data_IF_434152194275
#
_entry.id   IF_434152194275
#
_cell.length_a   1.000
_cell.length_b   1.000
_cell.length_c   1.000
_cell.angle_alpha   90.00
_cell.angle_beta   90.00
_cell.angle_gamma   90.00
#
_symmetry.space_group_name_H-M   'P 1'
#
loop_
_entity.id
_entity.type
_entity.pdbx_description
1 polymer ?
#
# COMPACT_ATOMS: atom_id res chain seq x y z
N UNK A 1 -6.52 6.50 9.00
CA UNK A 1 -6.32 5.17 9.79
C UNK A 1 -5.45 5.06 10.63
N UNK A 2 -5.87 4.86 11.94
CA UNK A 2 -4.83 4.76 13.05
C UNK A 2 -4.95 3.70 13.51
N UNK A 3 -3.52 3.29 13.82
CA UNK A 3 -3.19 2.18 14.86
C UNK A 3 -1.81 1.15 14.31
N UNK A 4 -1.29 0.26 14.84
CA UNK A 4 0.06 -0.30 14.82
C UNK A 4 0.35 -0.60 13.53
N UNK A 5 -0.51 -1.34 12.75
CA UNK A 5 -0.41 -2.13 11.29
C UNK A 5 -0.59 -0.65 10.06
N UNK A 6 -0.74 0.23 10.53
CA UNK A 6 -1.32 1.22 9.40
C UNK A 6 0.29 2.16 10.17
N UNK A 7 0.66 2.25 11.02
CA UNK A 7 2.19 2.97 11.37
C UNK A 7 3.55 2.05 11.15
N UNK A 8 3.32 0.61 10.95
CA UNK A 8 3.99 -0.34 10.43
C UNK A 8 4.12 -0.03 8.87
N UNK A 9 3.05 0.19 8.01
CA UNK A 9 3.16 0.29 6.65
C UNK A 9 4.07 1.61 6.43
N UNK A 10 3.40 3.04 6.80
CA UNK A 10 3.50 4.12 7.18
C UNK A 10 5.60 3.85 7.08
N UNK A 11 5.78 3.30 7.88
CA UNK A 11 7.45 2.98 8.07
C UNK A 11 8.05 2.94 7.66
N UNK A 12 7.27 1.34 7.20
CA UNK A 12 8.36 0.78 5.50
C UNK A 12 8.19 1.30 4.38
N UNK A 13 7.45 2.20 4.00
CA UNK A 13 6.85 3.01 2.62
C UNK A 13 7.90 4.08 2.88
N UNK A 14 8.32 5.07 4.15
CA UNK A 14 9.32 6.25 4.41
C UNK A 14 10.48 5.48 4.70
N UNK A 15 10.46 4.40 4.73
CA UNK A 15 12.07 4.13 4.95
C UNK A 15 12.25 3.78 3.42
N UNK A 16 11.41 3.04 2.15
CA UNK A 16 11.90 2.90 0.97
C UNK A 16 11.80 4.01 0.14
N UNK A 17 10.77 5.19 0.48
CA UNK A 17 11.23 6.76 -0.31
C UNK A 17 12.09 7.45 -0.15
N UNK A 18 11.98 7.07 1.24
CA UNK A 18 13.35 8.42 1.91
C UNK A 18 12.35 9.68 2.70
N UNK A 19 11.16 9.96 2.38
CA UNK A 19 10.27 10.92 2.69
C UNK A 19 8.68 10.37 3.00
N UNK A 20 8.08 10.85 4.19
CA UNK A 20 6.52 10.56 4.80
C UNK A 20 5.31 9.83 3.68
N UNK A 21 5.27 8.85 3.65
CA UNK A 21 4.05 9.13 2.85
C UNK A 21 2.62 9.69 3.09
N UNK A 22 1.96 9.94 1.74
CA UNK A 22 0.38 9.94 2.20
C UNK A 22 -0.67 9.53 1.87
N UNK A 23 -1.73 9.22 2.53
CA UNK A 23 -2.63 8.69 2.43
C UNK A 23 -3.58 9.14 1.75
N UNK A 24 -4.13 8.15 0.54
CA UNK A 24 -5.03 9.21 -0.59
C UNK A 24 -6.34 8.59 -1.00
N UNK A 25 -7.45 9.21 -1.14
CA UNK A 25 -8.52 8.53 -1.66
C UNK A 25 -8.52 8.00 -3.54
N UNK A 26 -8.93 7.27 -3.85
CA UNK A 26 -8.76 6.98 -5.28
C UNK A 26 -10.53 6.93 -5.68
N UNK A 27 -10.55 7.34 -6.52
CA UNK A 27 -12.23 7.39 -7.49
C UNK A 27 -12.60 6.30 -7.75
N UNK A 28 -11.63 5.08 -8.28
CA UNK A 28 -11.65 3.82 -8.54
C UNK A 28 -12.66 2.72 -7.08
N UNK A 29 -13.41 2.15 -7.58
CA UNK A 29 -13.90 1.16 -6.78
C UNK A 29 -13.69 -0.49 -7.10
N UNK A 30 -12.72 -0.84 -5.80
CA UNK A 30 -12.53 -2.09 -5.44
C UNK A 30 -13.54 -2.80 -4.48
N UNK A 31 -14.87 -3.37 -5.03
CA UNK A 31 -16.16 -3.85 -4.40
C UNK A 31 -15.62 -5.26 -3.59
N UNK A 32 -15.12 -5.55 -3.72
CA UNK A 32 -14.02 -6.83 -2.53
C UNK A 32 -13.80 -6.05 -1.64
N UNK A 33 -13.27 -4.97 -1.28
CA UNK A 33 -12.92 -4.06 0.03
C UNK A 33 -13.82 -4.06 0.58
N UNK A 34 -15.19 -3.57 0.59
CA UNK A 34 -16.10 -2.95 1.09
C UNK A 34 -16.98 -4.74 1.48
N UNK A 35 -16.99 -5.47 0.48
CA UNK A 35 -17.69 -7.19 1.03
C UNK A 35 -16.58 -7.41 2.10
N UNK A 36 -15.06 -7.31 2.37
CA UNK A 36 -14.01 -8.12 2.97
C UNK A 36 -14.36 -7.30 4.23
N UNK A 37 -14.79 -5.67 4.46
CA UNK A 37 -14.95 -5.21 5.55
C UNK A 37 -16.04 -5.36 6.15
N UNK A 38 -16.75 -5.20 5.64
CA UNK A 38 -18.51 -6.42 6.42
C UNK A 38 -18.18 -7.49 7.03
N UNK A 39 -17.69 -8.69 6.28
CA UNK A 39 -17.49 -9.93 6.61
C UNK A 39 -16.36 -9.98 7.94
N UNK A 40 -15.37 -9.00 8.11
CA UNK A 40 -14.30 -8.54 9.30
C UNK A 40 -13.74 -7.36 9.44
N UNK A 41 -14.94 -6.90 10.32
CA UNK A 41 -14.75 -5.62 11.14
C UNK A 41 -13.74 -5.08 11.56
N UNK A 42 -13.01 -6.06 12.08
CA UNK A 42 -11.98 -5.62 12.90
C UNK A 42 -10.57 -5.99 12.01
N UNK A 43 -10.62 -6.10 10.88
CA UNK A 43 -9.58 -6.06 9.92
C UNK A 43 -9.04 -4.97 9.55
N UNK A 44 -7.55 -4.76 9.26
CA UNK A 44 -7.05 -3.76 9.14
C UNK A 44 -6.74 -3.95 7.92
N UNK A 45 -7.37 -2.47 6.89
CA UNK A 45 -7.28 -3.03 5.56
C UNK A 45 -6.61 -1.61 4.80
N UNK A 46 -5.38 -2.20 4.32
CA UNK A 46 -4.16 -0.96 3.69
C UNK A 46 -4.38 -1.94 1.88
N UNK A 47 -4.77 -0.75 0.90
CA UNK A 47 -4.50 -0.81 -0.09
C UNK A 47 -3.16 -0.16 -0.91
N UNK A 48 -2.26 -0.88 -1.19
CA UNK A 48 -0.93 -0.58 -1.75
C UNK A 48 -0.81 -0.64 -3.32
N UNK A 49 0.19 -0.33 -3.91
CA UNK A 49 0.01 -0.85 -5.16
C UNK A 49 1.48 0.08 -6.47
N UNK A 50 1.88 -0.48 -7.07
CA UNK A 50 2.61 0.88 -7.85
C UNK A 50 1.71 1.01 -9.09
N UNK A 51 1.62 2.56 -8.59
CA UNK A 51 0.19 2.87 -9.63
C UNK A 51 1.18 4.36 -9.89
N UNK A 52 1.35 5.22 -11.11
CA UNK A 52 1.47 6.67 -11.40
C UNK A 52 0.56 6.86 -12.76
N UNK A 53 0.63 7.98 -12.66
CA UNK A 53 -0.20 8.84 -13.51
C UNK A 53 -0.20 8.06 -15.34
N UNK A 54 1.33 7.51 -15.28
CA UNK A 54 1.92 7.21 -16.79
C UNK A 54 1.13 5.36 -17.01
N UNK A 55 1.28 4.73 -15.68
CA UNK A 55 1.00 3.43 -15.42
C UNK A 55 -0.21 2.96 -16.83
N UNK A 56 -1.32 3.71 -16.99
CA UNK A 56 -2.25 3.69 -17.69
C UNK A 56 -2.86 2.05 -18.07
N UNK A 57 -2.98 1.88 -16.51
CA UNK A 57 -3.76 0.49 -16.71
C UNK A 57 -4.74 0.28 -17.49
N UNK A 58 -4.96 -0.66 -17.86
CA UNK A 58 -5.75 -1.25 -18.62
C UNK A 58 -6.13 -0.55 -20.13
N UNK A 59 -4.78 0.06 -20.76
CA UNK A 59 -4.75 0.56 -21.95
C UNK A 59 -3.56 0.09 -22.55
N UNK A 60 -3.62 0.04 -23.86
CA UNK A 60 -2.63 -0.83 -24.56
C UNK A 60 -1.19 -0.60 -24.30
N UNK A 61 -1.16 0.77 -23.91
CA UNK A 61 0.16 1.71 -23.21
C UNK A 61 0.84 1.29 -22.09
N UNK A 62 -0.08 -0.15 -21.35
CA UNK A 62 -0.12 0.34 -19.62
C UNK A 62 1.65 -0.26 -19.38
N UNK A 63 2.25 0.18 -18.25
CA UNK A 63 3.56 0.34 -17.76
C UNK A 63 3.77 0.36 -16.71
N UNK A 64 5.01 0.43 -16.03
CA UNK A 64 5.06 0.32 -14.96
C UNK A 64 6.68 0.81 -14.94
N UNK A 65 7.02 1.55 -14.21
CA UNK A 65 8.10 2.34 -14.19
C UNK A 65 8.95 1.53 -12.94
N UNK A 66 10.50 1.05 -13.57
CA UNK A 66 10.85 -0.24 -12.83
C UNK A 66 11.38 0.70 -11.42
N UNK A 67 12.19 1.97 -10.71
CA UNK A 67 12.49 2.11 -10.56
C UNK A 67 11.41 2.62 -8.76
N UNK A 68 10.21 2.68 -8.98
CA UNK A 68 8.71 2.54 -8.36
C UNK A 68 8.65 1.14 -8.10
N UNK A 69 8.71 0.79 -9.27
CA UNK A 69 8.36 -1.15 -8.45
C UNK A 69 9.81 -1.46 -7.31
N UNK A 70 11.15 -1.39 -7.34
CA UNK A 70 12.12 -1.66 -6.98
C UNK A 70 11.65 -1.12 -4.89
N UNK A 71 11.38 -0.21 -5.54
CA UNK A 71 10.87 0.75 -3.93
C UNK A 71 10.00 -0.06 -3.62
N UNK A 72 8.96 0.11 -4.18
CA UNK A 72 7.60 -0.66 -3.49
C UNK A 72 7.67 -2.08 -3.36
N UNK A 73 8.48 -2.86 -3.59
CA UNK A 73 9.15 -3.85 -3.36
C UNK A 73 9.70 -4.03 -1.86
N UNK A 74 10.83 -3.05 -1.69
CA UNK A 74 11.47 -2.31 -0.43
C UNK A 74 10.40 -2.39 0.93
N UNK A 75 9.52 -1.31 0.10
CA UNK A 75 8.54 -0.83 1.11
C UNK A 75 7.72 -1.99 1.86
N UNK A 76 6.81 -3.24 0.94
CA UNK A 76 6.32 -4.33 1.04
C UNK A 76 7.16 -4.91 1.93
N UNK A 77 8.33 -5.21 1.72
CA UNK A 77 9.24 -5.97 2.46
C UNK A 77 9.96 -5.53 3.91
N UNK A 78 9.88 -4.18 4.28
CA UNK A 78 10.25 -3.51 5.44
C UNK A 78 9.11 -3.30 6.24
N UNK A 79 7.70 -3.11 5.46
CA UNK A 79 6.51 -3.36 6.26
C UNK A 79 6.14 -4.58 6.88
N UNK A 80 6.40 -5.94 6.01
CA UNK A 80 6.28 -6.75 6.79
C UNK A 80 7.00 -7.30 8.17
N UNK A 81 8.35 -6.60 7.85
CA UNK A 81 9.19 -6.68 9.15
C UNK A 81 9.19 -6.02 10.31
N UNK A 82 8.55 -4.40 10.38
CA UNK A 82 8.41 -4.12 10.99
C UNK A 82 6.97 -4.11 11.54
N UNK A 83 5.69 -4.89 10.41
CA UNK A 83 4.68 -6.01 11.60
C UNK A 83 4.90 -6.81 12.78
N UNK A 84 5.67 -7.73 11.82
CA UNK A 84 6.47 -8.93 12.76
C UNK A 84 7.02 -8.44 14.20
N UNK A 85 7.59 -7.14 13.95
CA UNK A 85 7.84 -6.26 15.31
C UNK A 85 6.73 -5.95 16.13
N UNK A 86 6.05 -5.34 15.70
CA UNK A 86 4.80 -5.35 16.44
C UNK A 86 3.67 -5.94 17.22
N UNK A 87 4.21 -7.28 17.05
CA UNK A 87 3.90 -8.54 17.88
C UNK A 87 4.49 -8.99 18.87
N UNK A 88 5.06 -8.34 19.29
CA UNK A 88 5.49 -8.76 20.43
C UNK A 88 4.70 -8.38 22.07
#
# INVERSE_FOLDING_TARGET
ADGPVYDAARQGFADAWGVPPVDIGSGGSIPFVSMFREAFPGAAILLTGVEDPSSNAHSENESLHLGEFERACLAETLFLAHLAATRD
#
